data_IF_515591553142
#
_entry.id   IF_515591553142
#
_cell.length_a   1.000
_cell.length_b   1.000
_cell.length_c   1.000
_cell.angle_alpha   90.00
_cell.angle_beta   90.00
_cell.angle_gamma   90.00
#
_symmetry.space_group_name_H-M   'P 1'
#
loop_
_entity.id
_entity.type
_entity.pdbx_description
1 polymer ?
#
# COMPACT_ATOMS: atom_id res chain seq x y z
N UNK A 1 10.70 -27.51 -9.15
CA UNK A 1 10.64 -27.20 -7.91
C UNK A 1 10.74 -25.55 -7.81
N UNK A 2 9.50 -25.01 -7.15
CA UNK A 2 10.13 -23.57 -7.26
C UNK A 2 10.36 -23.22 -6.05
N UNK A 3 11.96 -22.48 -5.57
CA UNK A 3 12.25 -22.35 -4.44
C UNK A 3 11.84 -21.17 -4.16
N UNK A 4 10.84 -21.21 -3.24
CA UNK A 4 9.96 -19.85 -2.97
C UNK A 4 10.87 -19.18 -2.04
N UNK A 5 12.35 -19.83 -1.17
CA UNK A 5 12.60 -19.07 -0.21
C UNK A 5 13.41 -18.24 -1.08
N UNK A 6 14.23 -18.84 -1.83
CA UNK A 6 15.30 -17.52 -2.78
C UNK A 6 14.57 -16.13 -3.50
N UNK A 7 13.19 -16.74 -3.89
CA UNK A 7 12.20 -15.78 -4.65
C UNK A 7 12.00 -14.73 -3.24
N UNK A 8 11.54 -15.50 -2.31
CA UNK A 8 11.40 -13.90 -1.23
C UNK A 8 12.37 -13.07 -0.90
N UNK A 9 13.56 -14.12 -0.71
CA UNK A 9 14.54 -13.00 -0.26
C UNK A 9 14.79 -12.37 -1.56
N UNK A 10 15.22 -12.51 -2.44
CA UNK A 10 15.02 -11.24 -4.15
C UNK A 10 13.98 -10.26 -3.93
N UNK A 11 12.78 -10.85 -3.40
CA UNK A 11 11.86 -9.70 -3.24
C UNK A 11 11.93 -9.17 -2.17
N UNK A 12 12.27 -9.51 -0.72
CA UNK A 12 12.21 -8.52 0.17
C UNK A 12 13.35 -7.86 0.06
N UNK A 13 15.26 -7.81 -0.52
CA UNK A 13 15.92 -7.31 -0.44
C UNK A 13 15.16 -5.64 -1.44
N UNK A 14 14.71 -6.01 -2.76
CA UNK A 14 13.69 -4.90 -3.72
C UNK A 14 13.09 -4.30 -3.06
N UNK A 15 12.49 -4.48 -1.92
CA UNK A 15 11.77 -4.03 -1.20
C UNK A 15 12.06 -2.59 0.10
N UNK A 16 13.33 -3.45 0.39
CA UNK A 16 14.33 -2.95 1.03
C UNK A 16 14.74 -1.44 0.36
N UNK A 17 15.47 -1.80 -0.59
CA UNK A 17 16.23 -0.78 -1.74
C UNK A 17 15.14 0.00 -2.05
N UNK A 18 13.72 -0.49 -2.31
CA UNK A 18 12.69 0.84 -2.61
C UNK A 18 12.50 1.56 -1.50
N UNK A 19 11.89 1.64 -0.11
CA UNK A 19 12.04 1.82 1.12
C UNK A 19 13.24 3.03 1.09
N UNK A 20 14.18 2.31 1.11
CA UNK A 20 15.38 2.97 1.21
C UNK A 20 15.78 4.95 0.02
N UNK A 21 15.51 4.39 -1.19
CA UNK A 21 15.10 5.30 -2.08
C UNK A 21 14.00 6.06 -1.46
N UNK A 22 12.93 5.75 -1.12
CA UNK A 22 11.55 6.45 -0.58
C UNK A 22 11.63 7.41 0.87
N UNK A 23 13.12 7.67 0.60
CA UNK A 23 13.14 8.32 2.57
C UNK A 23 12.85 7.63 3.58
N UNK A 24 13.10 6.28 3.86
CA UNK A 24 12.50 4.97 4.97
C UNK A 24 11.23 5.90 5.48
N UNK A 25 10.62 6.51 4.29
CA UNK A 25 9.13 6.73 4.98
C UNK A 25 8.28 6.47 4.09
N UNK A 26 7.56 5.43 3.84
CA UNK A 26 6.20 4.91 2.48
C UNK A 26 5.12 4.77 3.07
N UNK A 27 4.21 5.46 2.16
CA UNK A 27 2.98 4.92 1.82
C UNK A 27 2.90 3.84 1.19
N UNK A 28 1.83 2.65 1.57
CA UNK A 28 1.93 1.29 0.50
C UNK A 28 -0.08 1.05 0.34
N UNK A 29 -0.01 0.90 -1.16
CA UNK A 29 -1.15 0.37 -1.25
C UNK A 29 -0.87 -0.92 -1.96
N UNK A 30 -2.01 -1.74 -2.37
CA UNK A 30 -2.46 -2.41 -3.86
C UNK A 30 -2.80 -1.85 -4.68
N UNK A 31 -2.83 -2.44 -5.96
CA UNK A 31 -3.40 -2.06 -7.25
C UNK A 31 -4.60 -1.26 -6.99
N UNK A 32 -5.94 -1.39 -6.29
CA UNK A 32 -6.66 -1.03 -5.70
C UNK A 32 -6.71 0.11 -4.93
N UNK A 33 -7.06 -0.49 -3.68
CA UNK A 33 -6.98 0.06 -2.66
C UNK A 33 -6.05 0.08 -1.22
N UNK A 34 -6.11 1.31 -0.57
CA UNK A 34 -4.81 1.26 0.11
C UNK A 34 -5.49 0.89 1.68
N UNK A 35 -4.66 0.01 2.50
CA UNK A 35 -4.81 -0.44 4.11
C UNK A 35 -5.75 1.08 4.64
N UNK A 36 -6.44 1.38 4.24
CA UNK A 36 -7.55 2.82 5.10
C UNK A 36 -7.74 2.41 6.31
N UNK A 37 -8.42 1.05 6.75
CA UNK A 37 -8.50 0.34 7.56
C UNK A 37 -7.53 0.10 8.45
N UNK A 38 -6.86 -0.34 8.32
CA UNK A 38 -5.85 -1.00 8.81
C UNK A 38 -4.55 0.64 9.90
N UNK A 39 -4.75 1.44 9.35
CA UNK A 39 -4.43 2.92 10.24
C UNK A 39 -4.53 2.54 11.67
N UNK A 40 -5.41 2.28 12.26
CA UNK A 40 -5.29 1.92 13.50
C UNK A 40 -4.81 1.02 14.04
N UNK A 41 -3.74 0.08 13.94
CA UNK A 41 -2.40 -0.91 13.94
C UNK A 41 -1.63 -0.15 14.15
N UNK A 42 -1.14 1.09 13.68
CA UNK A 42 0.04 1.82 13.21
C UNK A 42 0.10 2.49 14.75
N UNK A 43 1.46 2.60 14.83
CA UNK A 43 1.82 3.56 16.31
C UNK A 43 1.67 5.19 15.74
N UNK A 44 0.64 6.05 16.35
CA UNK A 44 0.13 7.48 16.01
C UNK A 44 -1.00 7.27 15.09
N UNK A 45 -1.07 6.62 14.93
CA UNK A 45 -2.59 6.12 13.88
C UNK A 45 -2.57 7.12 12.49
N UNK A 46 -1.39 6.33 11.84
CA UNK A 46 -0.80 6.76 10.42
C UNK A 46 -0.95 5.85 9.56
N UNK A 47 -1.13 6.46 8.16
CA UNK A 47 -0.26 4.49 7.03
C UNK A 47 1.02 4.78 6.79
N UNK A 48 2.20 5.35 7.78
CA UNK A 48 3.38 5.91 7.42
C UNK A 48 3.83 4.09 7.84
N UNK A 49 4.65 3.37 6.80
CA UNK A 49 5.47 2.02 7.07
C UNK A 49 6.92 2.90 6.90
N UNK A 50 7.67 2.79 8.10
CA UNK A 50 9.10 2.78 8.03
C UNK A 50 10.19 1.70 7.66
N UNK A 51 9.41 -0.10 7.92
CA UNK A 51 9.93 -0.86 7.52
C UNK A 51 9.02 -1.87 6.68
N UNK A 52 9.29 -3.58 6.47
CA UNK A 52 8.64 -4.41 6.18
C UNK A 52 7.74 -4.75 6.59
N UNK A 53 7.99 -4.88 8.06
CA UNK A 53 7.10 -5.34 9.15
C UNK A 53 5.66 -4.57 9.19
N UNK A 54 5.48 -3.49 9.25
CA UNK A 54 4.68 -2.39 8.93
C UNK A 54 4.09 -2.61 8.13
N UNK A 55 4.27 -3.07 6.88
CA UNK A 55 3.63 -2.92 5.47
C UNK A 55 2.74 -4.33 5.46
N UNK A 56 3.63 -5.67 6.26
CA UNK A 56 3.28 -6.82 5.92
C UNK A 56 1.92 -6.72 7.28
N UNK A 57 1.95 -5.90 8.34
CA UNK A 57 1.14 -5.65 9.38
C UNK A 57 0.02 -5.17 8.08
N UNK A 58 -0.10 -3.98 7.92
CA UNK A 58 -0.75 -3.40 7.34
C UNK A 58 -1.84 -4.06 6.53
N UNK A 59 -1.21 -5.05 5.44
CA UNK A 59 -2.14 -5.82 4.47
C UNK A 59 -2.49 -7.74 5.36
N UNK A 60 -1.91 -7.52 5.82
CA UNK A 60 -2.51 -8.81 6.57
C UNK A 60 -3.77 -8.01 7.85
N UNK A 61 -3.63 -7.02 8.42
CA UNK A 61 -4.74 -6.26 9.44
C UNK A 61 -6.07 -5.90 8.12
N UNK A 62 -5.58 -5.02 7.25
CA UNK A 62 -6.40 -4.71 6.54
C UNK A 62 -7.69 -5.51 5.67
N UNK A 63 -8.39 -5.26 6.09
CA UNK A 63 -10.29 -6.20 5.70
C UNK A 63 -10.06 -5.93 3.87
N UNK A 64 -10.08 -4.75 3.75
CA UNK A 64 -9.84 -4.18 2.21
C UNK A 64 -9.53 -4.52 1.79
N UNK A 65 -7.81 -5.19 1.60
CA UNK A 65 -6.79 -5.57 1.23
C UNK A 65 -7.27 -7.14 1.11
N UNK A 66 -7.57 -7.71 2.17
CA UNK A 66 -7.83 -9.06 2.13
C UNK A 66 -9.25 -9.52 0.72
N UNK A 67 -10.03 -8.94 0.91
CA UNK A 67 -10.77 -8.73 -0.12
C UNK A 67 -10.55 -8.45 -1.41
N UNK A 68 -9.93 -7.60 -1.70
CA UNK A 68 -8.65 -7.38 -2.78
C UNK A 68 -8.46 -8.65 -3.53
N UNK A 69 -7.39 -9.14 -2.54
CA UNK A 69 -6.80 -10.75 -2.48
C UNK A 69 -7.94 -11.39 -2.96
N UNK A 70 -8.80 -12.07 -2.32
CA UNK A 70 -9.91 -12.59 -2.81
C UNK A 70 -10.86 -12.82 -3.74
N UNK A 71 -11.24 -11.19 -4.39
CA UNK A 71 -12.25 -11.06 -5.42
C UNK A 71 -11.59 -11.32 -6.69
N UNK A 72 -10.30 -10.80 -6.81
CA UNK A 72 -9.85 -10.40 -8.05
C UNK A 72 -8.98 -11.83 -8.47
N UNK A 73 -9.17 -12.28 -9.96
CA UNK A 73 -8.67 -13.48 -9.92
C UNK A 73 -8.06 -13.08 -11.52
N UNK A 74 -7.13 -13.57 -12.00
CA UNK A 74 -6.50 -13.47 -13.02
C UNK A 74 -5.60 -12.35 -12.99
N UNK A 75 -5.58 -11.48 -12.10
CA UNK A 75 -4.85 -10.12 -12.57
C UNK A 75 -3.62 -10.27 -11.64
N UNK A 76 -2.17 -9.75 -12.13
CA UNK A 76 -1.05 -9.85 -11.20
C UNK A 76 -1.07 -8.55 -10.18
N UNK A 77 -0.97 -8.83 -8.84
CA UNK A 77 -0.84 -8.12 -7.53
C UNK A 77 0.03 -7.43 -7.74
N UNK A 78 0.40 -6.42 -7.34
CA UNK A 78 1.43 -5.25 -7.23
C UNK A 78 1.16 -4.18 -6.23
N UNK A 79 2.46 -4.42 -5.29
CA UNK A 79 2.87 -3.36 -3.79
C UNK A 79 3.22 -1.73 -4.86
N UNK A 80 2.45 -1.39 -4.65
CA UNK A 80 3.30 0.18 -4.76
C UNK A 80 2.88 1.31 -3.79
N UNK A 81 4.68 1.78 -3.89
CA UNK A 81 5.16 2.43 -2.50
C UNK A 81 5.40 3.65 -3.18
N UNK A 82 4.68 4.60 -2.29
CA UNK A 82 4.89 5.90 -2.65
C UNK A 82 5.97 7.00 -1.54
N UNK A 83 6.22 7.55 -1.67
CA UNK A 83 7.14 8.89 -0.13
C UNK A 83 5.49 9.12 0.27
N UNK A 84 6.20 9.13 1.86
CA UNK A 84 5.53 9.86 3.09
C UNK A 84 5.05 10.58 2.50
N UNK A 85 3.84 11.65 2.65
CA UNK A 85 3.76 13.17 3.00
C UNK A 85 2.20 13.22 4.18
N UNK A 86 2.77 14.28 4.91
CA UNK A 86 1.78 14.64 5.71
C UNK A 86 0.83 15.38 5.08
N UNK A 87 -0.44 15.01 4.54
CA UNK A 87 -1.59 15.65 3.51
C UNK A 87 -2.46 16.12 4.67
N UNK A 88 -2.57 17.15 4.92
CA UNK A 88 -3.76 17.93 5.93
C UNK A 88 -5.18 17.51 5.28
N UNK A 89 -5.93 16.80 6.31
CA UNK A 89 -7.00 16.44 5.82
C UNK A 89 -8.44 17.09 4.77
N UNK A 90 -8.79 18.23 4.70
CA UNK A 90 -9.11 19.10 4.79
C UNK A 90 -8.53 19.45 2.87
N UNK A 91 -7.79 19.28 2.81
CA UNK A 91 -6.88 19.75 1.71
C UNK A 91 -7.33 18.32 0.52
N UNK A 92 -7.76 17.36 1.08
CA UNK A 92 -8.08 15.72 0.50
C UNK A 92 -9.54 16.32 -0.36
N UNK A 93 -9.65 15.87 -1.67
CA UNK A 93 -10.50 16.19 -2.69
C UNK A 93 -10.90 14.67 -3.22
N UNK A 94 -12.12 14.34 -3.53
CA UNK A 94 -12.29 13.28 -4.14
C UNK A 94 -13.41 14.11 -5.37
N UNK A 95 -12.83 13.90 -6.50
CA UNK A 95 -12.90 14.38 -8.16
C UNK A 95 -14.06 12.79 -8.45
N UNK A 96 -15.52 13.64 -9.58
CA UNK A 96 -15.89 12.55 -9.64
C UNK A 96 -16.07 13.38 -11.31
N UNK A 97 -15.45 12.70 -12.44
CA UNK A 97 -15.39 12.44 -13.79
C UNK A 97 -16.33 11.69 -14.39
N UNK A 98 -17.05 13.29 -15.33
CA UNK A 98 -18.02 12.10 -16.47
C UNK A 98 -18.22 12.80 -17.49
N UNK A 99 -17.98 12.14 -18.60
CA UNK A 99 -17.63 12.28 -20.02
C UNK A 99 -16.67 13.09 -20.03
N UNK A 100 -15.33 13.45 -19.45
CA UNK A 100 -14.53 14.25 -19.10
C UNK A 100 -15.05 15.56 -18.64
N UNK A 101 -15.54 15.54 -17.30
CA UNK A 101 -16.29 16.88 -17.23
C UNK A 101 -16.09 16.25 -15.99
N UNK A 102 -15.69 17.52 -14.98
CA UNK A 102 -15.72 17.54 -13.64
C UNK A 102 -16.41 17.98 -13.55
N UNK A 103 -17.29 17.01 -12.03
CA UNK A 103 -19.13 17.84 -11.68
C UNK A 103 -19.16 17.50 -10.24
N UNK A 104 -18.27 17.22 -9.60
CA UNK A 104 -18.12 16.98 -8.24
C UNK A 104 -16.92 16.33 -7.54
#
# INVERSE_FOLDING_TARGET
EVNCAEDYASFEEKLKNAINTLDKSVFVKNNWHAPTDARMFSFGNSLKACNIDDIILYFNTSGTIQEDFSSTKGIPFCLALRKWVSIHPAAEFRCIIINNVLRG
#
